data_IF_128569055853
#
_entry.id   IF_128569055853
#
_cell.length_a   1.000
_cell.length_b   1.000
_cell.length_c   1.000
_cell.angle_alpha   90.00
_cell.angle_beta   90.00
_cell.angle_gamma   90.00
#
_symmetry.space_group_name_H-M   'P 1'
#
loop_
_entity.id
_entity.type
_entity.pdbx_description
1 polymer ?
#
# COMPACT_ATOMS: atom_id res chain seq x y z
N UNK A 1 10.63 -3.35 -0.67
CA UNK A 1 9.87 -2.49 -1.38
C UNK A 1 8.92 -1.65 -0.85
N UNK A 2 8.45 -0.36 -1.09
CA UNK A 2 7.80 0.11 -0.26
C UNK A 2 7.03 0.87 -1.89
N UNK A 3 6.23 0.78 -2.33
CA UNK A 3 4.71 1.49 -2.75
C UNK A 3 3.75 2.43 -2.75
N UNK A 4 3.50 3.67 -4.01
CA UNK A 4 3.32 4.56 -3.46
C UNK A 4 3.40 5.21 -2.06
N UNK A 5 5.08 5.75 -2.19
CA UNK A 5 5.78 5.36 -0.69
C UNK A 5 5.29 7.67 -0.62
N UNK A 6 4.78 8.07 -1.27
CA UNK A 6 4.71 9.42 -1.00
C UNK A 6 6.09 10.15 -1.19
N UNK A 7 6.14 10.86 0.17
CA UNK A 7 7.28 11.89 0.54
C UNK A 7 8.51 10.57 1.73
N UNK A 8 8.20 9.42 1.40
CA UNK A 8 8.67 8.59 2.32
C UNK A 8 8.59 8.32 3.64
N UNK A 9 7.93 8.52 4.14
CA UNK A 9 7.49 8.55 5.76
C UNK A 9 7.64 7.25 6.22
N UNK A 10 7.09 6.22 5.52
CA UNK A 10 7.28 4.63 6.03
C UNK A 10 9.21 4.44 5.97
N UNK A 11 9.24 4.24 4.66
CA UNK A 11 10.57 3.80 4.66
C UNK A 11 11.73 4.52 5.28
N UNK A 12 11.55 5.99 5.52
CA UNK A 12 12.61 6.44 6.47
C UNK A 12 12.55 6.32 7.53
N UNK A 13 11.29 5.47 8.04
CA UNK A 13 11.31 5.47 9.89
C UNK A 13 11.33 3.91 10.20
N UNK A 14 11.90 3.22 8.42
CA UNK A 14 12.04 1.41 8.69
C UNK A 14 13.23 1.64 8.42
N UNK A 15 13.93 2.19 7.93
CA UNK A 15 15.54 2.24 7.09
C UNK A 15 16.16 1.63 8.04
N UNK A 16 16.46 1.59 9.48
CA UNK A 16 17.89 0.84 10.15
C UNK A 16 16.88 -0.45 10.40
N UNK A 17 15.61 -0.83 10.39
CA UNK A 17 15.43 -2.38 10.21
C UNK A 17 15.61 -2.85 8.92
N UNK A 18 16.15 -2.75 8.27
CA UNK A 18 16.33 -3.04 6.82
C UNK A 18 17.93 -2.95 6.50
N UNK A 19 18.04 -4.10 5.37
CA UNK A 19 19.26 -4.34 4.65
C UNK A 19 19.47 -3.33 3.26
N UNK A 20 18.30 -3.04 2.70
CA UNK A 20 18.11 -2.07 1.64
C UNK A 20 16.19 -1.73 1.29
N UNK A 21 16.17 -0.36 1.19
CA UNK A 21 15.06 -0.52 0.72
C UNK A 21 14.54 0.47 -0.68
N UNK A 22 14.01 -0.16 -1.68
CA UNK A 22 13.45 0.48 -2.92
C UNK A 22 12.10 1.23 -2.40
N UNK A 23 11.72 2.48 -2.66
CA UNK A 23 10.79 3.41 -2.22
C UNK A 23 10.30 4.13 -3.49
N UNK A 24 8.78 3.80 -4.00
CA UNK A 24 8.39 4.09 -5.35
C UNK A 24 7.36 4.80 -5.09
N UNK A 25 6.94 5.96 -6.26
CA UNK A 25 5.63 6.72 -6.48
C UNK A 25 6.07 6.83 -7.99
N UNK A 26 4.57 7.13 -8.34
CA UNK A 26 3.96 7.44 -9.94
C UNK A 26 4.55 9.20 -9.72
N UNK A 27 4.45 9.85 -8.68
CA UNK A 27 4.72 11.21 -8.72
C UNK A 27 5.76 11.64 -8.49
N UNK A 28 6.68 12.42 -9.80
CA UNK A 28 7.86 12.85 -9.89
C UNK A 28 7.85 13.67 -8.80
N UNK A 29 6.88 14.89 -8.06
CA UNK A 29 6.90 15.96 -6.95
C UNK A 29 7.19 14.67 -5.85
N UNK A 30 6.50 14.02 -5.32
CA UNK A 30 6.68 12.94 -4.37
C UNK A 30 8.30 12.35 -3.93
N UNK A 31 8.76 12.05 -4.77
CA UNK A 31 9.89 11.44 -5.00
C UNK A 31 11.13 12.50 -4.96
N UNK A 32 10.90 13.34 -5.32
CA UNK A 32 11.45 14.80 -5.70
C UNK A 32 11.88 15.22 -4.00
N UNK A 33 10.50 15.04 -2.81
CA UNK A 33 10.25 15.66 -1.90
C UNK A 33 11.01 14.56 -1.35
N UNK A 34 10.57 13.16 -1.06
CA UNK A 34 11.38 12.11 -0.56
C UNK A 34 12.81 12.18 -0.61
N UNK A 35 13.21 12.37 -1.21
CA UNK A 35 14.52 12.61 -1.45
C UNK A 35 15.71 13.63 -0.78
N UNK A 36 14.86 14.58 -0.98
CA UNK A 36 15.28 16.16 -0.01
C UNK A 36 16.15 15.28 1.39
N UNK A 37 15.31 14.63 2.30
CA UNK A 37 16.39 14.78 3.45
C UNK A 37 16.70 13.19 3.63
N UNK A 38 16.79 12.41 2.56
CA UNK A 38 17.54 11.50 2.54
C UNK A 38 18.65 11.40 2.46
N UNK A 39 19.32 10.80 3.74
CA UNK A 39 20.63 10.32 3.77
C UNK A 39 21.26 8.75 4.37
N UNK A 40 20.68 8.19 4.09
CA UNK A 40 20.78 6.87 3.90
C UNK A 40 21.26 6.31 3.07
N UNK A 41 22.26 5.28 2.13
CA UNK A 41 22.83 4.56 1.28
C UNK A 41 21.92 3.52 1.30
N UNK A 42 21.15 2.85 2.46
CA UNK A 42 19.81 2.16 2.20
C UNK A 42 18.94 2.52 1.66
N UNK A 43 18.30 3.40 1.07
CA UNK A 43 17.11 3.50 1.18
C UNK A 43 17.28 4.93 -0.33
N UNK A 44 16.30 4.00 -1.50
CA UNK A 44 16.26 3.96 -3.04
C UNK A 44 15.09 4.54 -3.50
N UNK A 45 14.63 5.70 -3.45
CA UNK A 45 13.70 6.61 -4.31
C UNK A 45 13.54 6.76 -5.36
N UNK A 46 12.43 6.17 -6.36
CA UNK A 46 12.25 6.31 -7.71
C UNK A 46 10.95 6.31 -8.51
N UNK A 47 11.00 7.13 -8.98
CA UNK A 47 9.60 7.21 -10.06
C UNK A 47 9.48 6.23 -10.39
N UNK A 48 7.79 5.14 -10.07
CA UNK A 48 7.73 3.79 -10.87
C UNK A 48 6.33 4.07 -10.57
N UNK A 49 5.94 3.05 -11.78
CA UNK A 49 4.28 2.80 -11.79
C UNK A 49 4.03 1.32 -11.34
N UNK A 50 3.27 1.01 -10.41
CA UNK A 50 3.35 -0.03 -9.70
C UNK A 50 2.55 -1.30 -10.42
N UNK A 51 1.70 -0.90 -11.45
CA UNK A 51 1.33 -2.07 -12.42
C UNK A 51 2.24 -2.52 -13.12
N UNK A 52 3.86 -1.64 -13.58
CA UNK A 52 5.00 -2.49 -14.40
C UNK A 52 5.85 -2.64 -13.70
N UNK A 53 6.46 -3.02 -12.65
CA UNK A 53 7.69 -2.33 -11.76
C UNK A 53 8.91 -3.20 -12.30
N UNK A 54 10.29 -2.51 -12.35
CA UNK A 54 11.53 -2.73 -13.16
C UNK A 54 12.63 -3.77 -12.54
N UNK A 55 11.73 -4.69 -11.22
CA UNK A 55 12.07 -5.04 -10.50
C UNK A 55 12.10 -6.69 -11.33
N UNK A 56 13.07 -8.06 -10.78
CA UNK A 56 13.58 -8.83 -10.81
C UNK A 56 11.77 -9.81 -10.38
N UNK A 57 11.35 -11.28 -10.83
CA UNK A 57 10.50 -11.70 -10.07
C UNK A 57 11.24 -12.27 -8.83
N UNK A 58 10.85 -12.24 -7.49
CA UNK A 58 10.72 -12.51 -6.23
C UNK A 58 12.34 -11.76 -5.81
N UNK A 59 12.57 -10.63 -5.98
CA UNK A 59 13.05 -9.95 -5.67
C UNK A 59 13.12 -9.44 -3.96
N UNK A 60 11.89 -9.21 -3.63
CA UNK A 60 11.82 -8.46 -2.33
C UNK A 60 11.39 -10.03 -1.06
N UNK A 61 11.89 -10.09 0.37
CA UNK A 61 11.14 -10.50 1.29
C UNK A 61 9.80 -9.58 1.42
N UNK A 62 9.82 -8.33 1.42
CA UNK A 62 8.54 -7.21 2.10
C UNK A 62 8.20 -6.31 1.06
N UNK A 63 7.23 -6.25 0.66
CA UNK A 63 6.35 -5.16 -0.29
C UNK A 63 5.21 -4.67 0.74
N UNK A 64 5.43 -3.31 0.89
CA UNK A 64 4.76 -2.64 2.12
C UNK A 64 3.59 -1.03 0.52
N UNK A 65 2.67 -1.77 0.50
CA UNK A 65 1.57 -0.45 -0.29
C UNK A 65 0.30 -0.17 0.77
N UNK A 66 0.46 0.92 1.14
CA UNK A 66 0.11 1.77 2.07
C UNK A 66 -0.67 2.61 2.19
N UNK A 67 -2.73 2.75 1.73
CA UNK A 67 -3.24 3.78 1.58
C UNK A 67 -3.01 4.24 0.34
N UNK A 68 -3.05 3.31 -0.49
CA UNK A 68 -2.89 3.02 -2.34
C UNK A 68 -3.75 2.30 -2.97
N UNK A 69 -3.84 1.04 -2.89
CA UNK A 69 -4.83 0.25 -3.27
C UNK A 69 -6.49 0.81 -3.31
N UNK A 70 -7.06 1.51 -2.04
CA UNK A 70 -8.20 2.34 -2.58
C UNK A 70 -8.81 3.24 -3.89
N UNK A 71 -7.46 3.79 -3.94
CA UNK A 71 -7.36 4.79 -4.72
C UNK A 71 -7.19 4.47 -6.71
N UNK A 72 -6.09 3.45 -6.62
CA UNK A 72 -5.42 2.85 -7.74
C UNK A 72 -6.96 2.72 -8.78
N UNK A 73 -7.11 2.95 -10.28
CA UNK A 73 -7.63 2.07 -10.88
C UNK A 73 -7.94 0.79 -11.25
N UNK A 74 -6.77 0.01 -10.82
CA UNK A 74 -6.77 -1.93 -10.92
C UNK A 74 -6.08 -2.09 -10.34
N UNK A 75 -6.48 -1.94 -8.74
CA UNK A 75 -5.79 -3.05 -7.40
C UNK A 75 -5.32 -4.57 -7.71
N UNK A 76 -6.09 -4.89 -8.38
CA UNK A 76 -5.95 -6.37 -8.74
C UNK A 76 -4.61 -6.55 -9.49
N UNK A 77 -4.37 -5.71 -10.55
CA UNK A 77 -3.19 -5.95 -10.92
C UNK A 77 -1.86 -5.71 -10.39
N UNK A 78 -2.47 -4.54 -9.70
CA UNK A 78 -1.18 -3.83 -8.44
C UNK A 78 -0.91 -5.04 -7.68
N UNK A 79 -1.81 -6.17 -6.80
CA UNK A 79 -1.92 -7.24 -6.42
C UNK A 79 -0.95 -8.55 -7.17
N UNK A 80 -0.98 -8.16 -8.55
CA UNK A 80 -0.43 -9.15 -9.50
C UNK A 80 1.09 -9.23 -9.38
N UNK A 81 1.31 -7.71 -9.69
CA UNK A 81 2.35 -7.14 -10.12
C UNK A 81 3.37 -7.46 -8.64
N UNK A 82 2.59 -6.85 -7.49
CA UNK A 82 3.44 -7.32 -6.04
C UNK A 82 3.69 -8.56 -5.57
N UNK A 83 2.41 -9.73 -6.29
CA UNK A 83 3.15 -11.56 -6.30
C UNK A 83 4.22 -10.99 -6.68
N UNK A 84 4.03 -11.11 -8.05
CA UNK A 84 5.74 -11.25 -8.73
C UNK A 84 6.86 -10.92 -8.48
N UNK A 85 6.70 -9.60 -7.78
CA UNK A 85 8.20 -9.07 -7.15
C UNK A 85 8.62 -9.93 -5.80
N UNK A 86 7.79 -9.75 -4.63
CA UNK A 86 7.45 -11.00 -3.63
C UNK A 86 8.47 -12.18 -3.54
N UNK A 87 9.00 -12.41 -3.20
CA UNK A 87 9.69 -13.97 -2.76
C UNK A 87 8.22 -14.99 -2.43
N UNK A 88 8.33 -16.34 -2.46
CA UNK A 88 7.31 -16.74 -2.10
C UNK A 88 7.14 -16.82 -0.59
N UNK A 89 8.52 -16.98 -0.17
CA UNK A 89 8.33 -16.61 1.72
C UNK A 89 8.13 -15.35 1.99
N UNK A 90 8.12 -14.28 1.18
CA UNK A 90 7.68 -13.05 1.38
C UNK A 90 6.63 -12.67 1.65
N UNK A 91 6.67 -11.69 2.28
CA UNK A 91 5.23 -10.72 3.37
C UNK A 91 4.69 -9.30 2.55
N UNK A 92 3.65 -8.92 2.40
CA UNK A 92 2.74 -8.13 2.01
C UNK A 92 2.41 -7.44 3.16
N UNK A 93 2.56 -5.94 3.01
CA UNK A 93 1.75 -5.05 3.89
C UNK A 93 1.24 -4.24 3.63
N UNK A 94 -0.35 -4.33 3.73
CA UNK A 94 -1.30 -3.60 3.05
C UNK A 94 -2.21 -2.91 3.42
N UNK A 95 -1.87 -2.16 4.90
CA UNK A 95 -3.03 -0.84 5.31
C UNK A 95 -3.66 0.05 4.11
N UNK A 96 -4.73 0.30 4.24
CA UNK A 96 -5.63 1.24 3.92
C UNK A 96 -6.81 1.18 4.33
N UNK A 97 -7.38 3.00 4.04
CA UNK A 97 -8.53 3.51 4.80
C UNK A 97 -9.49 2.40 4.54
N UNK A 98 -10.60 2.17 5.12
CA UNK A 98 -11.73 1.71 4.95
C UNK A 98 -13.17 2.54 5.69
N UNK A 99 -14.18 2.18 5.32
CA UNK A 99 -15.17 2.48 5.37
C UNK A 99 -15.80 2.15 6.63
N UNK A 100 -16.26 2.74 7.63
CA UNK A 100 -16.89 1.71 9.31
C UNK A 100 -18.35 1.99 8.23
N UNK A 101 -18.56 0.59 8.23
CA UNK A 101 -19.94 0.45 7.75
C UNK A 101 -21.58 1.69 7.13
N UNK A 102 -22.72 1.24 7.01
CA UNK A 102 -23.52 2.68 6.68
C UNK A 102 -24.18 3.66 7.93
N UNK A 103 -22.70 4.26 8.18
CA UNK A 103 -23.01 4.85 9.32
C UNK A 103 -23.09 6.83 8.33
N UNK A 104 -24.01 7.68 8.70
CA UNK A 104 -24.27 8.44 8.39
C UNK A 104 -22.95 9.77 8.20
N UNK A 105 -22.48 9.31 9.72
CA UNK A 105 -20.91 10.21 9.22
C UNK A 105 -20.20 9.63 8.68
N UNK A 106 -20.06 8.46 8.06
CA UNK A 106 -19.25 8.13 7.01
C UNK A 106 -19.60 8.46 5.62
N UNK A 107 -21.17 9.00 5.49
CA UNK A 107 -21.19 9.31 4.23
C UNK A 107 -21.21 11.09 3.96
N UNK A 108 -21.24 11.61 5.02
CA UNK A 108 -20.89 13.11 5.51
C UNK A 108 -19.40 13.10 5.02
N UNK A 109 -18.27 12.58 5.34
CA UNK A 109 -16.70 12.55 5.74
C UNK A 109 -16.24 12.42 3.98
N UNK A 110 -16.85 11.23 3.49
CA UNK A 110 -16.99 10.71 2.00
C UNK A 110 -17.14 11.93 1.34
N UNK A 111 -17.91 12.59 1.25
CA UNK A 111 -18.47 13.43 0.39
C UNK A 111 -17.43 14.83 0.53
N UNK A 112 -16.82 14.86 1.84
CA UNK A 112 -15.89 16.46 2.35
C UNK A 112 -14.49 15.82 1.44
N UNK A 113 -13.98 14.41 1.20
CA UNK A 113 -12.55 14.07 0.53
C UNK A 113 -12.85 14.04 -0.41
N UNK A 114 -14.45 13.92 -1.47
CA UNK A 114 -14.44 13.77 -2.86
C UNK A 114 -14.46 15.54 -3.26
N UNK A 115 -14.80 16.01 -2.43
CA UNK A 115 -14.80 17.65 -2.22
C UNK A 115 -12.99 18.01 -2.63
N UNK A 116 -12.22 17.62 -1.63
CA UNK A 116 -10.57 17.51 -1.46
C UNK A 116 -10.40 17.35 -2.69
N UNK A 117 -10.53 16.47 -3.99
CA UNK A 117 -9.82 15.88 -4.94
C UNK A 117 -9.65 14.55 -4.61
N UNK A 118 -9.85 13.81 -3.59
CA UNK A 118 -9.19 12.47 -3.40
C UNK A 118 -10.52 11.56 -4.17
N UNK A 119 -10.10 10.77 -5.68
CA UNK A 119 -10.96 10.02 -6.05
C UNK A 119 -11.14 8.73 -5.02
N UNK A 120 -11.84 8.38 -4.19
CA UNK A 120 -12.30 6.76 -3.55
C UNK A 120 -12.60 6.31 -4.31
N UNK A 121 -11.65 5.41 -5.26
CA UNK A 121 -12.38 4.47 -6.13
C UNK A 121 -12.85 3.55 -5.78
N UNK A 122 -12.55 2.70 -4.89
CA UNK A 122 -12.81 1.65 -4.04
C UNK A 122 -13.46 1.75 -2.68
N UNK A 123 -14.71 1.73 -2.58
CA UNK A 123 -15.18 2.05 -1.04
C UNK A 123 -15.15 0.48 -0.22
N UNK A 124 -14.58 0.04 0.20
CA UNK A 124 -13.92 -0.92 0.92
C UNK A 124 -14.60 -0.98 2.50
N UNK A 125 -15.68 -2.51 3.26
CA UNK A 125 -15.52 -1.98 4.64
C UNK A 125 -14.62 -2.71 4.54
N UNK A 126 -13.91 -2.94 6.02
CA UNK A 126 -12.95 -3.87 6.62
C UNK A 126 -12.75 -5.10 6.10
N UNK A 127 -14.28 -5.83 6.56
CA UNK A 127 -13.99 -6.80 5.77
C UNK A 127 -14.18 -7.19 4.23
N UNK A 128 -14.79 -6.59 3.50
CA UNK A 128 -15.19 -5.92 1.94
C UNK A 128 -13.39 -6.06 1.81
N UNK A 129 -12.83 -5.31 2.18
CA UNK A 129 -11.13 -5.34 2.00
C UNK A 129 -10.37 -6.49 2.31
N UNK A 130 -10.14 -7.16 3.35
CA UNK A 130 -9.89 -8.78 3.29
C UNK A 130 -10.53 -9.44 2.96
N UNK A 131 -11.28 -9.71 2.29
CA UNK A 131 -12.40 -10.71 1.39
C UNK A 131 -11.64 -10.22 0.13
N UNK A 132 -11.35 -8.97 -0.63
CA UNK A 132 -10.47 -8.78 -1.86
C UNK A 132 -9.01 -8.71 -2.12
N UNK A 133 -8.71 -9.06 -0.77
CA UNK A 133 -7.36 -9.55 -0.67
C UNK A 133 -7.27 -11.17 -1.27
N UNK A 134 -8.03 -12.28 -0.10
CA UNK A 134 -7.84 -13.62 -0.67
C UNK A 134 -8.32 -13.56 -1.69
N UNK A 135 -9.39 -12.80 -2.48
CA UNK A 135 -9.93 -13.55 -3.92
C UNK A 135 -8.96 -13.29 -4.96
N UNK A 136 -7.94 -12.26 -4.26
CA UNK A 136 -6.38 -12.29 -5.27
C UNK A 136 -5.25 -13.17 -4.78
N UNK A 137 -5.67 -13.87 -4.38
CA UNK A 137 -4.45 -15.07 -3.96
C UNK A 137 -3.65 -14.70 -3.05
N UNK A 138 -4.15 -13.66 -1.62
CA UNK A 138 -3.47 -13.20 -0.59
C UNK A 138 -4.08 -14.41 0.30
N UNK A 139 -3.27 -14.92 1.57
CA UNK A 139 -3.75 -15.42 3.12
C UNK A 139 -3.28 -14.38 4.02
N UNK A 140 -4.45 -13.73 4.11
CA UNK A 140 -4.18 -12.60 5.65
C UNK A 140 -4.23 -13.46 6.59
N UNK A 141 -2.74 -13.39 7.20
CA UNK A 141 -1.62 -13.42 8.38
C UNK A 141 -2.39 -13.00 9.93
N UNK A 142 -2.70 -11.42 9.55
CA UNK A 142 -3.30 -10.43 10.90
C UNK A 142 -3.87 -9.52 9.88
N UNK A 143 -4.71 -9.33 10.52
CA UNK A 143 -5.65 -8.28 10.36
C UNK A 143 -5.74 -7.22 11.53
N UNK A 144 -5.72 -6.03 11.41
CA UNK A 144 -6.74 -5.05 12.67
C UNK A 144 -7.14 -3.98 12.08
N UNK A 145 -8.25 -3.66 12.86
CA UNK A 145 -9.05 -1.84 12.40
C UNK A 145 -8.06 -0.77 13.44
N UNK A 146 -7.79 -0.12 13.17
CA UNK A 146 -7.17 1.22 13.80
C UNK A 146 -7.88 2.11 13.41
N UNK A 147 -8.46 2.44 15.30
CA UNK A 147 -9.35 3.67 15.06
C UNK A 147 -8.39 5.26 15.00
N UNK A 148 -8.84 5.69 13.63
CA UNK A 148 -8.02 6.80 13.60
C UNK A 148 -9.63 7.87 13.42
N UNK A 149 -9.02 9.30 12.51
CA UNK A 149 -10.25 9.58 12.32
C UNK A 149 -11.05 9.39 10.97
N UNK A 150 -10.42 8.22 10.21
CA UNK A 150 -10.81 7.06 9.44
C UNK A 150 -10.12 5.95 9.78
N UNK A 151 -11.06 5.25 9.93
CA UNK A 151 -10.82 4.01 10.02
C UNK A 151 -9.93 2.98 9.00
N UNK A 152 -8.57 2.77 9.61
CA UNK A 152 -7.26 2.14 8.87
C UNK A 152 -7.60 0.50 9.08
N UNK A 153 -7.84 -0.25 8.25
CA UNK A 153 -7.80 -1.91 8.06
C UNK A 153 -6.07 -2.14 8.00
N UNK A 154 -5.10 -2.22 8.70
CA UNK A 154 -4.39 -2.85 8.90
C UNK A 154 -4.17 -4.76 8.32
N UNK A 155 -3.72 -5.56 7.16
CA UNK A 155 -3.79 -6.40 6.70
C UNK A 155 -2.24 -6.73 6.20
N UNK A 156 -1.71 -8.23 6.94
CA UNK A 156 -0.65 -8.54 6.64
C UNK A 156 -0.55 -10.22 5.58
N UNK A 157 0.15 -10.34 5.10
CA UNK A 157 -0.33 -11.18 4.11
C UNK A 157 0.40 -11.91 3.28
N UNK A 158 0.55 -13.14 2.99
CA UNK A 158 1.91 -14.15 2.36
C UNK A 158 1.17 -14.18 0.97
N UNK A 159 1.52 -14.98 0.19
CA UNK A 159 0.90 -15.92 -1.43
C UNK A 159 0.01 -16.72 -0.44
N UNK A 160 -0.95 -16.72 -1.48
CA UNK A 160 -1.61 -18.16 -0.51
C UNK A 160 -1.76 -19.17 -1.44
N UNK A 161 -1.00 -20.46 -0.69
CA UNK A 161 -0.99 -21.84 -1.58
C UNK A 161 -2.04 -22.24 -2.70
N UNK A 162 -1.63 -22.59 -3.72
CA UNK A 162 -3.05 -22.96 -4.58
C UNK A 162 -3.47 -23.94 -4.59
#
# INVERSE_FOLDING_TARGET
>A
LELAAGTGLIAKHIVNAAAHIEATDASAEMIAEAKRDNRSAKLHFSVQDMFCLPYANQSFHVVIVSNALHIVPQPEKALQEIKRVLKDDGVLIAPTFTHAGNSFSGMVKAFFMKLAGFPLRSKWTSEGYLRFLRQNGWAVRKSAVLKASFPLTYAECVKSEV
#
